data_IF_820017233097
#
_entry.id   IF_820017233097
#
_cell.length_a   1.000
_cell.length_b   1.000
_cell.length_c   1.000
_cell.angle_alpha   90.00
_cell.angle_beta   90.00
_cell.angle_gamma   90.00
#
_symmetry.space_group_name_H-M   'P 1'
#
loop_
_entity.id
_entity.type
_entity.pdbx_description
1 polymer ?
#
# COMPACT_ATOMS: atom_id res chain seq x y z
N UNK A 1 11.79 0.08 -15.39
CA UNK A 1 11.60 0.42 -16.47
C UNK A 1 10.08 1.51 -15.97
N UNK A 2 9.70 2.82 -17.28
CA UNK A 2 9.15 3.62 -16.34
C UNK A 2 7.25 2.67 -17.02
N UNK A 3 6.21 2.77 -16.50
CA UNK A 3 4.86 2.24 -16.76
C UNK A 3 4.04 3.68 -16.47
N UNK A 4 2.81 3.64 -17.83
CA UNK A 4 2.04 4.27 -17.88
C UNK A 4 1.39 4.33 -16.69
N UNK A 5 0.63 5.20 -15.50
CA UNK A 5 -0.78 4.87 -14.95
C UNK A 5 -1.47 5.83 -14.61
N UNK A 6 -2.86 5.16 -14.63
CA UNK A 6 -3.86 6.24 -14.59
C UNK A 6 -3.80 6.58 -13.48
N UNK A 7 -4.05 8.17 -13.43
CA UNK A 7 -4.49 8.78 -12.08
C UNK A 7 -5.35 8.62 -11.27
N UNK A 8 -7.08 8.52 -12.26
CA UNK A 8 -8.30 7.93 -11.50
C UNK A 8 -9.01 6.92 -12.47
N UNK A 9 -9.77 6.17 -11.84
CA UNK A 9 -9.78 4.53 -13.00
C UNK A 9 -10.83 4.77 -13.92
N UNK A 10 -11.63 5.69 -13.98
CA UNK A 10 -12.38 5.76 -15.39
C UNK A 10 -11.28 7.69 -16.38
N UNK A 11 -10.43 7.97 -16.40
CA UNK A 11 -9.62 8.61 -17.15
C UNK A 11 -9.83 8.29 -18.32
N UNK A 12 -9.84 8.96 -19.09
CA UNK A 12 -10.20 8.93 -20.63
C UNK A 12 -8.78 8.68 -21.53
N UNK A 13 -8.61 7.50 -22.34
CA UNK A 13 -7.26 7.26 -22.41
C UNK A 13 -6.52 8.23 -23.68
N UNK A 14 -7.22 9.35 -23.98
CA UNK A 14 -7.12 10.20 -25.03
C UNK A 14 -6.26 11.62 -24.20
N UNK A 15 -6.75 11.64 -22.97
CA UNK A 15 -6.39 12.81 -22.65
C UNK A 15 -4.82 12.41 -21.51
N UNK A 16 -3.71 12.51 -21.84
CA UNK A 16 -2.30 12.60 -21.48
C UNK A 16 -1.75 12.69 -20.03
N UNK A 17 -2.96 13.81 -19.49
CA UNK A 17 -2.44 14.44 -18.25
C UNK A 17 -3.12 13.71 -17.68
N UNK A 18 -4.54 12.52 -17.62
CA UNK A 18 -4.70 11.84 -16.78
C UNK A 18 -4.00 10.34 -16.77
N UNK A 19 -2.64 10.39 -17.20
CA UNK A 19 -1.31 9.36 -17.02
C UNK A 19 -0.25 10.01 -16.14
N UNK A 20 0.63 9.60 -15.35
CA UNK A 20 1.54 9.51 -14.73
C UNK A 20 2.51 8.35 -14.84
N UNK A 21 3.74 8.48 -14.99
CA UNK A 21 5.22 7.53 -15.17
C UNK A 21 5.40 7.08 -13.66
N UNK A 22 5.31 5.76 -13.76
CA UNK A 22 5.78 4.94 -12.45
C UNK A 22 7.25 4.01 -12.87
N UNK A 23 8.18 4.49 -11.97
CA UNK A 23 9.31 3.09 -11.94
C UNK A 23 8.90 1.93 -11.73
N UNK A 24 9.29 0.73 -12.37
CA UNK A 24 9.03 -0.55 -12.16
C UNK A 24 10.36 -1.04 -12.48
N UNK A 25 10.72 -1.73 -11.07
CA UNK A 25 12.52 -2.21 -10.58
C UNK A 25 11.82 -4.14 -10.39
N UNK A 26 12.84 -4.30 -9.87
CA UNK A 26 12.84 -5.76 -9.24
C UNK A 26 12.98 -5.39 -7.63
N UNK A 27 12.35 -4.47 -6.99
CA UNK A 27 12.02 -4.10 -5.78
C UNK A 27 10.92 -3.48 -5.57
N UNK A 28 9.91 -3.91 -5.32
CA UNK A 28 8.80 -3.26 -5.07
C UNK A 28 8.16 -3.29 -3.65
N UNK A 29 7.31 -2.35 -2.95
CA UNK A 29 6.86 -2.98 -1.54
C UNK A 29 4.86 -2.83 -1.98
N UNK A 30 4.17 -4.11 -1.21
CA UNK A 30 2.90 -3.84 -1.48
C UNK A 30 2.45 -3.60 0.25
N UNK A 31 1.24 -3.55 0.42
CA UNK A 31 0.77 -3.52 1.56
C UNK A 31 0.97 -4.76 2.26
N UNK A 32 1.32 -4.95 3.94
CA UNK A 32 1.56 -5.88 4.85
C UNK A 32 0.59 -6.76 4.96
N UNK A 33 -1.05 -6.04 4.48
CA UNK A 33 -2.42 -6.82 4.66
C UNK A 33 -2.74 -7.59 3.50
N UNK A 34 -1.76 -6.95 2.52
CA UNK A 34 -2.21 -7.61 0.82
C UNK A 34 -1.05 -8.84 0.76
N UNK A 35 -0.53 -9.61 1.83
CA UNK A 35 0.39 -10.69 1.90
C UNK A 35 -0.08 -11.41 3.52
N UNK A 36 -0.10 -12.74 3.07
CA UNK A 36 -0.59 -13.62 4.08
C UNK A 36 0.32 -15.51 3.27
N UNK A 37 0.98 -15.91 4.70
CA UNK A 37 1.24 -17.25 4.59
C UNK A 37 0.57 -18.27 4.59
N UNK A 38 -0.81 -18.44 4.64
CA UNK A 38 -1.74 -19.34 4.57
C UNK A 38 -2.70 -18.95 4.15
N UNK A 39 -3.02 -19.53 2.56
CA UNK A 39 -4.12 -18.65 1.20
C UNK A 39 -5.41 -19.19 1.72
N UNK A 40 -6.83 -19.17 1.69
CA UNK A 40 -8.23 -19.14 1.73
C UNK A 40 -9.07 -18.66 0.40
N UNK A 41 -10.28 -18.86 0.15
CA UNK A 41 -11.04 -19.11 -1.43
C UNK A 41 -11.27 -17.39 -1.32
N UNK A 42 -11.14 -17.06 -0.46
CA UNK A 42 -12.43 -15.91 -0.25
C UNK A 42 -11.39 -14.43 -0.48
N UNK A 43 -9.68 -14.41 -0.25
CA UNK A 43 -8.82 -14.17 -0.50
C UNK A 43 -8.30 -13.49 -0.90
N UNK A 44 -8.23 -12.42 -1.58
CA UNK A 44 -7.72 -11.60 -3.40
C UNK A 44 -6.31 -11.11 -2.70
N UNK A 45 -5.48 -10.94 -1.59
CA UNK A 45 -4.07 -10.31 -2.17
C UNK A 45 -3.17 -11.57 -2.13
N UNK A 46 -1.93 -11.83 -1.90
CA UNK A 46 -0.71 -12.48 -2.76
C UNK A 46 -0.33 -13.38 -1.40
N UNK A 47 -0.25 -14.79 -1.69
CA UNK A 47 0.18 -15.82 -0.61
C UNK A 47 0.99 -16.62 -1.54
N UNK A 48 1.66 -17.99 -1.08
CA UNK A 48 3.00 -18.83 -1.53
C UNK A 48 2.12 -19.07 -2.56
N UNK A 49 2.49 -19.27 -4.11
CA UNK A 49 2.31 -19.73 -4.89
C UNK A 49 0.71 -19.26 -5.75
N UNK A 50 0.68 -18.47 -4.91
CA UNK A 50 -0.84 -17.12 -5.57
C UNK A 50 -0.39 -16.24 -6.60
N UNK A 51 -0.80 -16.13 -7.88
CA UNK A 51 -1.12 -14.96 -8.47
C UNK A 51 -1.67 -13.77 -8.50
N UNK A 52 -1.47 -12.48 -8.21
CA UNK A 52 -2.55 -11.30 -8.30
C UNK A 52 -1.50 -10.19 -9.33
N UNK A 53 -2.40 -9.00 -9.74
CA UNK A 53 -2.05 -7.79 -10.43
C UNK A 53 -1.24 -7.08 -9.71
N UNK A 54 -0.25 -6.60 -10.05
CA UNK A 54 0.08 -5.23 -9.90
C UNK A 54 -0.28 -3.98 -10.18
N UNK A 55 -0.94 -3.29 -9.58
CA UNK A 55 -2.42 -2.38 -10.43
C UNK A 55 -1.17 -1.52 -11.46
N UNK A 56 -1.42 -1.30 -12.54
CA UNK A 56 -0.76 -0.56 -14.00
C UNK A 56 0.15 -1.18 -14.14
N UNK A 57 1.16 -2.58 -13.61
CA UNK A 57 2.04 -3.30 -14.14
C UNK A 57 1.68 -4.65 -14.19
N UNK A 58 2.28 -5.54 -13.66
CA UNK A 58 2.36 -7.15 -14.36
C UNK A 58 1.62 -7.97 -13.11
N UNK A 59 0.86 -9.10 -13.84
CA UNK A 59 0.75 -10.18 -12.74
C UNK A 59 2.41 -10.83 -11.92
N UNK A 60 2.08 -11.26 -11.15
CA UNK A 60 3.58 -11.55 -10.22
C UNK A 60 3.15 -12.60 -9.56
N UNK A 61 3.36 -14.03 -9.08
CA UNK A 61 3.72 -15.32 -8.60
C UNK A 61 4.89 -15.52 -7.41
N UNK A 62 3.90 -15.33 -6.32
CA UNK A 62 5.12 -15.48 -5.04
C UNK A 62 5.60 -16.57 -5.18
N UNK A 63 6.78 -16.87 -5.32
CA UNK A 63 7.52 -17.89 -5.19
C UNK A 63 8.74 -18.91 -4.06
N UNK A 64 8.74 -17.57 -3.43
CA UNK A 64 9.58 -17.79 -2.49
C UNK A 64 9.13 -16.65 -1.16
N UNK A 65 8.85 -17.43 0.32
CA UNK A 65 9.30 -16.46 1.45
C UNK A 65 10.16 -16.12 2.46
N UNK A 66 10.88 -15.05 3.00
CA UNK A 66 11.53 -15.49 3.80
C UNK A 66 11.14 -14.53 4.77
N UNK A 67 11.08 -15.33 5.92
CA UNK A 67 10.98 -15.21 7.17
C UNK A 67 12.22 -15.01 8.39
N UNK A 68 11.53 -14.18 9.44
CA UNK A 68 12.57 -13.94 10.50
C UNK A 68 12.64 -15.05 11.67
N UNK A 69 13.13 -14.87 12.42
CA UNK A 69 13.42 -15.99 13.41
C UNK A 69 12.58 -16.81 14.15
N UNK A 70 11.51 -15.63 14.71
CA UNK A 70 10.31 -16.20 14.94
C UNK A 70 9.01 -17.58 13.77
N UNK A 71 9.89 -17.40 12.66
CA UNK A 71 8.88 -17.95 11.36
C UNK A 71 7.64 -17.78 11.52
N UNK A 72 7.32 -16.42 11.95
CA UNK A 72 5.94 -15.67 11.76
C UNK A 72 6.27 -14.16 10.88
N UNK A 73 7.05 -13.70 11.30
CA UNK A 73 7.13 -12.26 10.85
C UNK A 73 8.17 -12.76 9.62
N UNK A 74 6.99 -12.03 8.22
CA UNK A 74 7.53 -12.04 6.49
C UNK A 74 8.90 -10.68 6.48
N UNK A 75 9.89 -10.94 6.57
CA UNK A 75 10.99 -10.53 5.87
C UNK A 75 10.98 -9.93 4.45
N UNK A 76 10.99 -10.64 3.58
CA UNK A 76 11.02 -10.41 2.19
C UNK A 76 10.07 -11.64 1.47
N UNK A 77 9.17 -10.94 0.11
CA UNK A 77 8.58 -11.66 -0.59
C UNK A 77 9.24 -11.95 -2.25
N UNK A 78 9.96 -13.13 -2.40
CA UNK A 78 10.28 -13.41 -3.81
C UNK A 78 8.93 -13.92 -5.11
N UNK A 79 9.23 -13.23 -5.74
CA UNK A 79 7.65 -13.35 -6.86
C UNK A 79 8.57 -13.12 -8.37
N UNK A 80 8.17 -13.69 -9.49
CA UNK A 80 8.60 -13.54 -10.34
C UNK A 80 7.05 -12.99 -11.31
N UNK A 81 7.33 -12.28 -12.05
CA UNK A 81 6.49 -11.69 -13.03
C UNK A 81 6.45 -12.22 -14.63
N UNK A 82 5.15 -11.62 -14.71
CA UNK A 82 4.80 -12.36 -16.13
C UNK A 82 4.55 -11.57 -16.91
N UNK A 83 5.89 -10.58 -17.91
CA UNK A 83 5.74 -9.63 -19.12
C UNK A 83 4.27 -9.88 -20.19
N UNK A 84 4.46 -11.25 -20.32
CA UNK A 84 3.16 -11.87 -21.54
C UNK A 84 1.66 -11.73 -20.52
N UNK A 85 1.32 -10.90 -19.22
CA UNK A 85 0.24 -11.08 -19.06
C UNK A 85 -0.85 -11.97 -19.25
N UNK A 86 -0.55 -13.12 -19.68
CA UNK A 86 -1.99 -14.21 -19.74
C UNK A 86 -1.85 -15.02 -18.29
N UNK A 87 -1.11 -14.57 -17.63
CA UNK A 87 -1.36 -15.70 -16.22
C UNK A 87 -2.81 -14.67 -15.19
N UNK A 88 -3.72 -15.23 -15.29
CA UNK A 88 -5.16 -14.89 -14.69
C UNK A 88 -4.94 -15.06 -12.78
N UNK A 89 -4.52 -13.25 -12.27
CA UNK A 89 -4.48 -13.19 -11.41
C UNK A 89 -5.72 -13.06 -10.64
N UNK A 90 -5.72 -13.51 -8.96
CA UNK A 90 -6.83 -13.97 -8.16
C UNK A 90 -7.46 -12.21 -7.87
N UNK A 91 -6.63 -11.01 -7.71
CA UNK A 91 -7.21 -10.15 -7.14
C UNK A 91 -5.79 -8.95 -7.50
N UNK A 92 -5.96 -7.67 -7.24
CA UNK A 92 -5.16 -6.49 -7.99
C UNK A 92 -4.83 -5.64 -7.14
N UNK A 93 -3.51 -5.45 -6.55
CA UNK A 93 -2.70 -5.24 -5.34
C UNK A 93 -2.18 -3.63 -5.87
N UNK A 94 -2.33 -3.20 -5.16
CA UNK A 94 -1.36 -1.58 -4.51
C UNK A 94 -0.02 -1.29 -4.79
N UNK A 95 1.11 -1.58 -4.85
CA UNK A 95 2.57 -1.23 -4.82
C UNK A 95 3.30 0.14 -4.83
N UNK A 96 4.38 0.29 -4.71
CA UNK A 96 5.13 1.51 -4.99
C UNK A 96 6.79 0.62 -5.13
N UNK A 97 6.86 0.91 -6.40
CA UNK A 97 8.86 0.90 -6.91
C UNK A 97 9.45 1.25 -5.50
N UNK A 98 10.80 0.60 -5.04
CA UNK A 98 11.84 0.80 -4.25
C UNK A 98 12.05 2.53 -4.75
N UNK A 99 11.74 3.75 -3.54
CA UNK A 99 12.25 4.73 -3.59
C UNK A 99 13.35 5.28 -3.55
N UNK A 100 14.15 6.16 -4.63
CA UNK A 100 15.71 6.62 -3.77
C UNK A 100 15.54 6.67 -2.93
N UNK A 101 17.01 6.34 -2.00
CA UNK A 101 17.23 6.66 -0.51
C UNK A 101 16.65 7.64 -0.19
N UNK A 102 16.09 7.88 0.83
CA UNK A 102 15.96 8.87 1.80
C UNK A 102 14.35 8.63 2.37
N UNK A 103 15.02 8.82 3.43
CA UNK A 103 13.46 9.49 5.10
C UNK A 103 13.31 7.97 6.12
N UNK A 104 13.74 8.14 6.98
CA UNK A 104 13.32 7.32 8.10
C UNK A 104 12.72 8.07 9.28
N UNK A 105 11.97 7.79 9.91
CA UNK A 105 11.35 8.16 11.02
C UNK A 105 11.92 7.73 12.59
N UNK A 106 11.65 8.81 13.55
CA UNK A 106 11.80 8.16 14.84
C UNK A 106 10.67 8.13 16.00
N UNK A 107 10.81 7.88 16.97
CA UNK A 107 9.03 7.36 17.98
C UNK A 107 9.32 8.04 19.19
N UNK A 108 8.24 8.34 20.01
CA UNK A 108 7.88 8.41 21.17
C UNK A 108 7.31 9.52 21.58
N UNK A 109 6.39 9.78 23.02
CA UNK A 109 5.15 9.27 23.24
C UNK A 109 4.17 10.43 24.50
N UNK A 110 3.19 10.13 24.79
CA UNK A 110 2.69 11.30 25.87
C UNK A 110 1.53 9.90 26.39
N UNK A 111 0.88 10.63 27.66
CA UNK A 111 -0.19 10.41 28.64
C UNK A 111 -0.97 11.29 28.96
N UNK A 112 -1.96 10.98 29.80
CA UNK A 112 -3.51 11.78 29.80
C UNK A 112 -3.77 11.67 30.71
N UNK A 113 -5.21 12.53 31.30
CA UNK A 113 -6.68 11.90 31.83
C UNK A 113 -6.95 13.38 31.78
N UNK A 114 -8.74 13.31 31.95
CA UNK A 114 -9.68 12.42 31.86
C UNK A 114 -11.15 13.06 31.95
N UNK A 115 -11.23 12.90 29.72
CA UNK A 115 -12.54 12.44 29.27
C UNK A 115 -12.20 11.77 28.28
N UNK A 116 -11.30 10.99 28.24
CA UNK A 116 -10.36 10.19 27.38
C UNK A 116 -10.60 8.69 27.56
N UNK A 117 -12.01 8.00 28.41
CA UNK A 117 -11.92 6.54 28.19
C UNK A 117 -12.79 6.09 26.87
N UNK A 118 -13.44 7.52 26.44
CA UNK A 118 -14.65 7.18 25.09
C UNK A 118 -13.69 7.58 23.43
N UNK A 119 -12.30 8.10 24.17
CA UNK A 119 -11.78 8.67 22.90
C UNK A 119 -11.49 7.14 22.08
N UNK A 120 -11.79 7.23 20.93
CA UNK A 120 -11.45 6.19 19.93
C UNK A 120 -9.16 5.83 20.15
N UNK A 121 -8.87 5.03 21.00
CA UNK A 121 -7.23 5.11 20.65
C UNK A 121 -6.45 4.91 19.73
N UNK A 122 -7.44 4.26 18.52
CA UNK A 122 -7.16 4.33 17.44
C UNK A 122 -7.70 5.48 16.57
N UNK A 123 -8.10 6.95 17.00
CA UNK A 123 -8.50 7.60 16.16
C UNK A 123 -7.18 8.44 15.45
N UNK A 124 -5.92 8.66 15.93
CA UNK A 124 -5.05 8.52 15.29
C UNK A 124 -4.11 7.53 15.09
N UNK A 125 -4.03 6.67 13.94
CA UNK A 125 -2.78 5.70 13.57
C UNK A 125 -1.64 6.22 12.78
N UNK A 126 -0.31 6.40 13.39
CA UNK A 126 0.97 6.99 12.61
C UNK A 126 1.79 5.53 12.00
N UNK A 127 1.71 5.93 10.66
CA UNK A 127 2.43 5.00 9.89
C UNK A 127 3.62 5.80 9.72
N UNK A 128 4.87 5.48 10.46
CA UNK A 128 6.13 5.59 10.43
C UNK A 128 6.90 4.93 8.63
N UNK A 129 7.06 5.95 8.22
CA UNK A 129 7.91 4.96 6.88
C UNK A 129 7.09 4.74 5.87
N UNK A 130 5.75 5.42 5.60
CA UNK A 130 4.97 5.20 4.91
C UNK A 130 5.74 5.39 3.50
N UNK A 131 6.19 4.69 2.10
CA UNK A 131 6.42 5.20 1.09
C UNK A 131 5.14 5.68 -0.09
N UNK A 132 5.62 6.73 -1.01
CA UNK A 132 4.35 7.67 -1.24
C UNK A 132 4.81 7.70 -2.82
N UNK A 133 3.81 7.32 -3.87
CA UNK A 133 4.33 8.31 -5.18
C UNK A 133 4.00 9.69 -5.67
N UNK A 134 5.20 10.45 -6.15
CA UNK A 134 4.77 12.08 -6.22
C UNK A 134 3.88 13.02 -6.49
N UNK A 135 2.74 11.79 -6.92
CA UNK A 135 1.09 11.90 -7.44
C UNK A 135 0.63 11.63 -6.78
N UNK A 136 0.06 12.09 -4.90
CA UNK A 136 -0.81 11.39 -4.06
C UNK A 136 -2.29 11.93 -4.68
N UNK A 137 -3.39 11.09 -4.64
CA UNK A 137 -4.33 11.34 -4.97
C UNK A 137 -5.04 12.42 -3.85
N UNK A 138 -7.08 12.30 -4.14
CA UNK A 138 -7.63 13.11 -3.49
C UNK A 138 -8.11 12.77 -1.89
N UNK A 139 -7.46 11.72 -1.50
CA UNK A 139 -8.09 11.08 -0.32
C UNK A 139 -7.23 11.32 0.99
N UNK A 140 -5.95 11.77 0.91
CA UNK A 140 -4.68 12.57 1.27
C UNK A 140 -4.98 13.49 1.28
N UNK A 141 -4.53 14.65 2.24
CA UNK A 141 -4.02 15.91 1.75
C UNK A 141 -3.00 15.20 2.72
N UNK A 142 -1.84 16.84 2.12
CA UNK A 142 -0.45 17.31 3.13
C UNK A 142 -0.24 17.63 4.15
N UNK A 143 -0.28 17.56 5.47
CA UNK A 143 -0.55 17.91 6.63
C UNK A 143 0.25 19.21 6.98
N UNK A 144 0.28 20.35 7.43
CA UNK A 144 1.07 22.05 7.68
C UNK A 144 2.25 21.40 8.36
N UNK A 145 2.47 19.83 9.39
CA UNK A 145 3.94 19.78 9.78
C UNK A 145 4.90 19.50 9.13
N UNK A 146 4.46 19.36 7.36
CA UNK A 146 4.63 19.23 6.53
C UNK A 146 6.22 20.20 6.59
N UNK A 147 7.02 19.27 5.94
CA UNK A 147 8.69 20.07 5.53
C UNK A 147 9.47 19.42 4.26
N UNK A 148 10.65 20.37 3.50
CA UNK A 148 10.80 19.76 2.53
C UNK A 148 11.33 18.72 2.86
N UNK A 149 12.14 18.10 3.70
CA UNK A 149 12.79 17.08 4.43
C UNK A 149 11.89 15.96 5.37
N UNK A 150 10.57 16.55 5.19
CA UNK A 150 10.01 15.23 5.95
C UNK A 150 8.59 15.83 5.26
N UNK A 151 7.75 15.01 4.93
CA UNK A 151 6.52 14.96 4.11
C UNK A 151 5.76 13.92 5.47
N UNK A 152 4.31 14.86 5.72
CA UNK A 152 3.31 14.26 6.35
C UNK A 152 1.76 14.34 5.60
N UNK A 153 1.17 13.17 5.68
CA UNK A 153 0.24 13.19 4.92
C UNK A 153 -1.20 12.86 5.94
N UNK A 154 -2.15 13.41 5.83
CA UNK A 154 -3.18 12.88 5.92
C UNK A 154 -4.13 12.47 6.03
N UNK A 155 -4.87 11.04 6.08
CA UNK A 155 -5.57 10.38 5.18
C UNK A 155 -7.05 11.52 5.48
N UNK A 156 -7.60 12.45 4.65
CA UNK A 156 -8.96 12.58 4.80
C UNK A 156 -10.19 11.61 5.21
N UNK A 157 -10.27 10.81 4.22
CA UNK A 157 -11.55 9.83 4.73
C UNK A 157 -11.10 8.31 4.21
N UNK A 158 -11.70 7.88 4.64
CA UNK A 158 -11.34 6.23 3.80
C UNK A 158 -12.38 5.63 2.51
N UNK A 159 -11.80 5.11 1.45
CA UNK A 159 -12.23 4.48 0.56
C UNK A 159 -13.82 3.78 0.44
N UNK A 160 -13.94 3.18 1.57
CA UNK A 160 -15.37 2.57 1.96
C UNK A 160 -15.48 3.05 3.21
N UNK A 161 -16.70 3.19 3.77
CA UNK A 161 -17.45 3.47 4.55
C UNK A 161 -17.30 1.95 5.69
N UNK A 162 -16.64 2.35 6.39
CA UNK A 162 -16.20 0.91 8.04
C UNK A 162 -17.43 1.19 8.84
N UNK A 163 -18.48 2.32 8.97
CA UNK A 163 -19.06 2.39 9.94
C UNK A 163 -20.05 0.73 10.41
N UNK A 164 -20.08 0.13 10.81
CA UNK A 164 -21.16 -0.48 11.47
C UNK A 164 -22.13 -0.11 11.99
N UNK A 165 -23.35 0.22 11.59
CA UNK A 165 -24.78 0.90 12.23
C UNK A 165 -25.24 -0.22 13.14
N UNK A 166 -24.87 0.25 14.31
CA UNK A 166 -25.46 -0.60 15.43
C UNK A 166 -26.84 -0.70 15.33
N UNK A 167 -27.07 -2.65 15.25
CA UNK A 167 -28.19 -2.86 14.87
C UNK A 167 -29.32 -2.08 15.79
N UNK A 168 -30.26 -1.76 15.43
CA UNK A 168 -31.62 -2.14 15.96
C UNK A 168 -32.09 -3.15 16.08
#
# INVERSE_FOLDING_TARGET
MDLEARKWPDAQTDDASAFYKVPFSNTVYIDRSDFRLKDSKDYFGLAPGKSVLLRYAFPIKCTDVILADDEETVLEIRAEYDPTKKTKPKGVLHWVSEPSPGVDPLKNPAELEDWLADLNPESKVVIPNAYAVPSLGRYFVVDKDSTPEKLVFNRTVTLRDSYHKGGK
#
